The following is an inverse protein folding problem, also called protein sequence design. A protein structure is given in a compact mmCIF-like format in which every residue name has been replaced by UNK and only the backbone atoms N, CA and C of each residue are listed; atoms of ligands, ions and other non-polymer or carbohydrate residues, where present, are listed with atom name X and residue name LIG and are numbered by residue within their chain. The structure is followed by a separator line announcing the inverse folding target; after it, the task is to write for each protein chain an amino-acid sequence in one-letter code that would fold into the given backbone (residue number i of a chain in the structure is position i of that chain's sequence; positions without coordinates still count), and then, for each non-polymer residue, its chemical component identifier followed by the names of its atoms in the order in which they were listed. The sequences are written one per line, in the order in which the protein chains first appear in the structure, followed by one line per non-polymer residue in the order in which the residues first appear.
data_IF_971032551890
#
_entry.id   IF_971032551890
#
_cell.length_a   1.000
_cell.length_b   1.000
_cell.length_c   1.000
_cell.angle_alpha   90.00
_cell.angle_beta   90.00
_cell.angle_gamma   90.00
#
_symmetry.space_group_name_H-M   'P 1'
#
loop_
_entity.id
_entity.type
_entity.pdbx_description
1 polymer ?
#
# COMPACT_ATOMS: atom_id res chain seq x y z
N UNK A 1 26.33 -2.07 -54.87
CA UNK A 1 24.80 -2.34 -54.07
C UNK A 1 24.20 -3.30 -53.50
N UNK A 2 25.20 -4.08 -52.65
CA UNK A 2 24.75 -5.28 -51.58
C UNK A 2 24.79 -4.65 -50.45
N UNK A 3 25.94 -3.85 -50.39
CA UNK A 3 25.98 -3.13 -48.90
C UNK A 3 25.05 -1.99 -48.20
N UNK A 4 24.25 -1.07 -48.82
CA UNK A 4 23.34 -0.88 -48.48
C UNK A 4 21.96 -1.36 -47.65
N UNK A 5 21.73 -2.41 -48.15
CA UNK A 5 20.39 -2.83 -47.41
C UNK A 5 20.94 -4.16 -46.09
N UNK A 6 22.39 -4.31 -46.01
CA UNK A 6 22.94 -4.91 -44.71
C UNK A 6 22.46 -3.77 -43.62
N UNK A 7 22.63 -2.07 -44.14
CA UNK A 7 22.57 -1.32 -43.40
C UNK A 7 21.29 -1.07 -42.21
N UNK A 8 20.20 -0.88 -43.46
CA UNK A 8 19.08 -0.62 -43.61
C UNK A 8 18.21 -1.65 -42.52
N UNK A 9 18.57 -2.93 -42.21
CA UNK A 9 18.18 -3.97 -41.26
C UNK A 9 19.03 -3.69 -40.13
N UNK A 10 19.73 -3.74 -39.94
CA UNK A 10 20.43 -3.46 -38.69
C UNK A 10 19.99 -2.36 -37.97
N UNK A 11 19.51 -0.98 -38.93
CA UNK A 11 18.94 0.37 -37.92
C UNK A 11 17.70 -0.15 -37.67
N UNK A 12 17.13 -0.96 -38.21
CA UNK A 12 15.41 -1.14 -38.07
C UNK A 12 15.50 -2.10 -36.58
N UNK A 13 16.18 -3.17 -36.39
CA UNK A 13 16.42 -4.01 -34.90
C UNK A 13 17.11 -3.05 -34.08
N UNK A 14 18.10 -1.87 -34.02
CA UNK A 14 18.53 -0.74 -32.85
C UNK A 14 17.15 -0.32 -32.54
N UNK A 15 16.12 0.24 -33.07
CA UNK A 15 15.48 0.69 -32.97
C UNK A 15 13.96 -0.03 -31.68
N UNK A 16 13.57 -1.36 -32.44
CA UNK A 16 12.76 -1.99 -31.71
C UNK A 16 13.47 -2.46 -30.32
N UNK A 17 14.21 -2.50 -29.84
CA UNK A 17 15.30 -2.52 -28.21
C UNK A 17 15.17 -1.59 -27.40
N UNK A 18 14.79 -0.20 -28.52
CA UNK A 18 15.03 1.03 -27.04
C UNK A 18 13.37 1.37 -26.45
N UNK A 19 12.12 0.68 -26.76
CA UNK A 19 11.04 0.60 -26.56
C UNK A 19 10.69 -0.15 -24.84
N UNK A 20 11.71 -0.76 -24.08
CA UNK A 20 11.83 -1.81 -23.00
C UNK A 20 12.05 -0.62 -22.12
N UNK A 21 11.05 0.77 -21.93
CA UNK A 21 11.09 1.37 -21.16
C UNK A 21 10.63 0.19 -19.43
N UNK A 22 11.26 0.46 -18.17
CA UNK A 22 10.67 -0.03 -17.21
C UNK A 22 9.51 0.43 -16.73
N UNK A 23 8.42 -0.09 -16.71
CA UNK A 23 7.35 -0.15 -16.06
C UNK A 23 7.75 0.39 -14.78
N UNK A 24 7.73 1.39 -14.21
CA UNK A 24 8.30 2.06 -13.00
C UNK A 24 6.62 1.75 -12.16
N UNK A 25 6.97 0.85 -11.62
CA UNK A 25 5.31 0.05 -11.01
C UNK A 25 5.73 1.19 -9.57
N UNK A 26 4.89 2.47 -9.38
CA UNK A 26 4.90 2.82 -8.17
C UNK A 26 4.49 2.55 -7.15
N UNK A 27 5.43 2.16 -6.42
CA UNK A 27 5.38 1.42 -4.89
C UNK A 27 4.03 2.26 -4.44
N UNK A 28 3.11 1.31 -3.95
CA UNK A 28 1.78 1.99 -3.72
C UNK A 28 1.66 1.17 -2.40
N UNK A 29 1.07 1.76 -1.25
CA UNK A 29 1.15 0.84 -0.25
C UNK A 29 -0.57 0.51 -0.09
N UNK A 30 -1.03 -0.73 0.08
CA UNK A 30 -1.95 -1.70 -0.10
C UNK A 30 -2.85 -1.35 0.47
N UNK A 31 -4.35 -0.95 -0.45
CA UNK A 31 -5.44 -0.94 0.25
C UNK A 31 -5.84 -2.25 1.21
N UNK A 32 -6.48 -1.49 2.50
CA UNK A 32 -6.86 -2.79 3.19
C UNK A 32 -8.24 -3.24 2.61
N UNK A 33 -8.28 -4.42 2.35
CA UNK A 33 -9.66 -4.77 1.47
C UNK A 33 -10.20 -6.03 1.99
N UNK A 34 -9.19 -7.24 2.69
CA UNK A 34 -9.69 -8.40 3.14
C UNK A 34 -8.48 -8.22 4.66
N UNK A 35 -9.28 -8.11 6.18
CA UNK A 35 -8.34 -7.81 7.21
C UNK A 35 -8.54 -9.20 7.56
N UNK A 36 -9.06 -10.62 7.27
CA UNK A 36 -9.08 -11.22 7.56
C UNK A 36 -7.67 -12.08 6.96
N UNK A 37 -7.61 -12.07 5.42
CA UNK A 37 -6.38 -12.50 4.72
C UNK A 37 -5.07 -11.72 5.57
N UNK A 38 -5.10 -10.70 5.35
CA UNK A 38 -3.78 -9.68 5.93
C UNK A 38 -3.35 -10.18 7.18
N UNK A 39 -4.44 -10.51 8.40
CA UNK A 39 -3.97 -11.10 9.40
C UNK A 39 -3.58 -12.63 9.63
N UNK A 40 -4.03 -13.38 8.41
CA UNK A 40 -3.47 -14.76 8.15
C UNK A 40 -1.93 -14.66 7.74
N UNK A 41 -1.69 -13.64 6.84
CA UNK A 41 -0.29 -13.55 6.57
C UNK A 41 0.70 -12.79 7.52
N UNK A 42 0.49 -11.80 8.31
CA UNK A 42 0.96 -10.90 9.16
C UNK A 42 1.29 -11.78 10.86
N UNK A 43 0.53 -13.13 10.39
CA UNK A 43 0.74 -14.22 11.34
C UNK A 43 1.43 -14.62 11.02
N UNK A 44 1.42 -15.43 10.23
CA UNK A 44 3.00 -16.66 9.26
C UNK A 44 4.18 -15.88 9.46
N UNK A 45 4.01 -14.79 9.52
CA UNK A 45 5.29 -13.99 8.98
C UNK A 45 5.95 -13.08 10.82
N UNK A 46 4.83 -13.96 11.42
CA UNK A 46 4.63 -13.20 13.11
C UNK A 46 5.24 -11.93 12.86
N UNK A 47 4.83 -10.38 11.97
CA UNK A 47 4.42 -9.44 12.37
C UNK A 47 2.90 -8.20 12.39
N UNK A 48 3.86 -7.41 12.58
CA UNK A 48 2.43 -6.40 13.00
C UNK A 48 1.70 -5.67 11.54
N UNK A 49 0.52 -5.43 11.57
CA UNK A 49 -0.07 -4.55 10.53
C UNK A 49 0.30 -2.99 10.96
N UNK A 50 0.87 -2.54 10.42
CA UNK A 50 0.71 -1.09 10.31
C UNK A 50 -0.55 -0.60 9.30
N UNK A 51 -1.63 0.05 9.93
CA UNK A 51 -2.62 0.73 8.81
C UNK A 51 -2.73 2.06 8.99
N UNK A 52 -2.31 2.56 8.28
CA UNK A 52 -2.92 4.19 8.22
C UNK A 52 -4.24 4.43 7.51
N UNK A 53 -5.06 5.01 8.06
CA UNK A 53 -6.57 5.32 8.10
C UNK A 53 -6.26 7.14 7.80
N UNK A 54 -6.80 7.22 6.59
CA UNK A 54 -6.79 8.28 6.31
C UNK A 54 -7.98 9.07 5.30
N UNK A 55 -8.14 10.02 4.96
CA UNK A 55 -9.36 10.84 4.25
C UNK A 55 -8.57 11.20 2.82
N UNK A 56 -10.09 11.40 1.77
CA UNK A 56 -9.60 12.20 0.39
C UNK A 56 -9.58 13.55 0.86
N UNK A 57 -8.77 14.00 0.08
CA UNK A 57 -8.76 15.48 -0.32
C UNK A 57 -7.35 15.71 1.28
N UNK A 58 -7.27 15.34 2.52
CA UNK A 58 -6.29 15.44 2.99
C UNK A 58 -5.29 15.45 2.65
N UNK A 59 -4.22 16.79 3.24
CA UNK A 59 -2.96 17.29 2.83
C UNK A 59 -1.81 16.56 3.63
N UNK A 60 -1.95 16.51 4.99
CA UNK A 60 -1.21 15.41 6.11
C UNK A 60 -1.51 14.44 5.73
N UNK A 61 -2.28 13.83 5.29
CA UNK A 61 -2.23 12.24 4.68
C UNK A 61 -1.40 12.12 3.50
N UNK A 62 -1.60 12.87 2.42
CA UNK A 62 -0.43 12.79 1.58
C UNK A 62 0.88 12.55 1.71
N UNK A 63 1.08 13.67 2.35
CA UNK A 63 2.35 13.84 3.40
C UNK A 63 2.90 12.84 4.31
N UNK A 64 2.18 11.96 5.23
CA UNK A 64 2.72 10.62 5.55
C UNK A 64 2.57 9.32 4.38
N UNK A 65 2.02 9.75 3.44
CA UNK A 65 1.72 8.39 2.38
C UNK A 65 3.07 8.78 1.76
N UNK A 66 3.34 9.95 1.03
CA UNK A 66 4.63 10.14 -0.18
C UNK A 66 6.16 9.78 0.61
N UNK A 67 6.02 10.64 2.03
CA UNK A 67 7.21 10.98 2.58
C UNK A 67 7.90 9.71 3.59
N UNK A 68 6.75 8.94 4.20
CA UNK A 68 6.64 8.27 4.93
C UNK A 68 6.61 6.69 4.36
N UNK A 69 5.65 6.51 3.93
CA UNK A 69 4.86 5.06 3.58
C UNK A 69 5.30 4.23 2.57
N UNK A 70 5.46 5.42 1.27
CA UNK A 70 5.86 4.84 0.23
C UNK A 70 7.30 4.79 0.01
N UNK A 71 8.46 5.63 0.63
CA UNK A 71 9.58 5.36 1.13
C UNK A 71 10.36 4.09 1.70
N UNK A 72 9.21 3.66 2.81
CA UNK A 72 9.31 2.30 3.52
C UNK A 72 8.76 1.30 2.17
N UNK A 73 7.90 1.36 1.86
CA UNK A 73 7.79 0.22 0.71
C UNK A 73 8.62 -0.26 -0.46
N UNK A 74 9.41 1.06 -1.10
CA UNK A 74 10.58 0.60 -1.84
C UNK A 74 11.34 0.57 -1.21
N UNK A 75 11.59 0.89 0.03
CA UNK A 75 13.64 0.27 0.53
C UNK A 75 12.96 -1.26 0.93
N UNK A 76 11.82 -1.81 0.69
CA UNK A 76 11.68 -3.46 1.39
C UNK A 76 12.66 -3.85 2.92
N UNK A 77 12.81 -2.31 3.41
CA UNK A 77 13.43 -2.50 4.98
C UNK A 77 12.33 -3.23 5.62
N UNK A 78 11.17 -3.19 5.52
CA UNK A 78 10.04 -3.39 6.30
C UNK A 78 9.05 -4.68 6.01
N UNK A 79 9.34 -5.30 4.51
CA UNK A 79 8.66 -6.62 4.59
C UNK A 79 8.79 -7.67 4.98
N UNK A 80 9.29 -7.98 6.16
CA UNK A 80 9.30 -8.55 7.23
C UNK A 80 9.04 -8.30 8.99
N UNK A 81 9.29 -7.29 8.83
CA UNK A 81 8.84 -6.42 9.80
C UNK A 81 7.51 -5.52 10.51
N UNK A 82 6.86 -5.38 9.40
CA UNK A 82 5.50 -5.23 9.84
C UNK A 82 4.46 -4.90 8.23
N UNK A 83 3.09 -5.42 8.33
CA UNK A 83 2.71 -5.46 7.02
C UNK A 83 2.01 -4.06 6.57
N UNK A 84 2.03 -3.29 5.64
CA UNK A 84 1.71 -1.66 5.54
C UNK A 84 0.49 -2.18 4.67
N UNK A 85 -0.25 -1.25 5.12
CA UNK A 85 -1.95 -1.26 4.49
C UNK A 85 -2.53 0.11 4.83
N UNK A 86 -3.21 0.52 3.63
CA UNK A 86 -4.49 2.02 3.69
C UNK A 86 -5.66 1.88 3.77
N UNK A 87 -6.59 2.46 4.54
CA UNK A 87 -7.47 2.43 4.73
C UNK A 87 -8.26 4.45 4.48
N UNK A 88 -8.92 4.32 3.34
CA UNK A 88 -9.79 5.62 3.06
C UNK A 88 -10.53 5.53 4.13
N UNK A 89 -10.67 5.81 5.21
CA UNK A 89 -12.42 5.85 5.80
C UNK A 89 -13.41 6.96 5.52
N UNK A 90 -13.44 7.64 4.43
CA UNK A 90 -14.44 8.50 4.27
C UNK A 90 -15.31 7.75 2.30
N UNK A 91 -14.61 7.11 2.16
CA UNK A 91 -14.66 6.30 0.76
C UNK A 91 -16.07 5.54 0.81
N UNK A 92 -16.66 5.16 0.37
CA UNK A 92 -18.06 4.06 0.10
C UNK A 92 -17.80 2.72 -0.05
N UNK A 93 -16.70 2.28 0.27
CA UNK A 93 -16.10 1.08 0.29
C UNK A 93 -16.20 0.23 1.20
N UNK A 94 -16.35 -0.89 1.10
CA UNK A 94 -16.32 -2.01 2.10
C UNK A 94 -15.02 -2.94 2.17
N UNK A 95 -14.65 -2.97 3.08
CA UNK A 95 -13.22 -4.31 3.19
C UNK A 95 -14.65 -6.00 4.09
N UNK A 96 -13.55 -6.82 3.51
CA UNK A 96 -14.39 -8.46 4.82
C UNK A 96 -13.01 -7.65 5.93
N UNK A 97 -13.87 -8.11 7.25
CA UNK A 97 -13.19 -7.79 8.45
C UNK A 97 -12.70 -9.14 9.21
N UNK A 98 -12.39 -9.08 10.08
CA UNK A 98 -11.69 -10.70 10.67
C UNK A 98 -12.25 -11.45 10.84
N UNK A 99 -13.64 -11.45 10.67
CA UNK A 99 -14.44 -12.62 10.57
C UNK A 99 -15.48 -13.17 9.75
N UNK A 100 -15.03 -12.55 8.66
CA UNK A 100 -15.15 -12.47 7.40
C UNK A 100 -16.32 -11.81 6.84
N UNK A 101 -16.91 -10.81 7.40
CA UNK A 101 -18.53 -10.17 7.45
C UNK A 101 -17.68 -8.75 6.31
N UNK A 102 -18.76 -8.22 5.60
CA UNK A 102 -18.74 -7.22 4.27
C UNK A 102 -18.34 -5.98 6.12
N UNK A 103 -18.08 -4.80 6.06
CA UNK A 103 -18.13 -3.74 7.16
C UNK A 103 -17.29 -2.47 6.11
N UNK A 104 -18.43 -1.70 6.39
CA UNK A 104 -17.28 -0.39 5.62
C UNK A 104 -16.21 0.33 6.01
N UNK A 105 -15.50 0.72 5.46
CA UNK A 105 -14.30 1.35 5.41
C UNK A 105 -14.38 2.78 6.87
N UNK A 106 -15.35 3.31 6.38
CA UNK A 106 -15.89 4.49 8.02
C UNK A 106 -16.18 3.73 9.54
N UNK A 107 -16.58 2.81 8.79
CA UNK A 107 -17.52 2.24 10.35
C UNK A 107 -16.25 1.02 11.14
N UNK A 108 -15.73 0.55 10.34
CA UNK A 108 -14.15 0.33 10.63
C UNK A 108 -13.02 0.99 11.28
N UNK A 109 -12.93 2.14 10.80
CA UNK A 109 -12.36 3.36 11.26
C UNK A 109 -12.69 3.78 12.62
N UNK A 110 -14.05 4.16 12.76
CA UNK A 110 -14.97 4.02 14.11
C UNK A 110 -15.09 2.97 14.68
N UNK A 111 -14.51 1.89 14.91
CA UNK A 111 -14.41 0.60 15.46
C UNK A 111 -13.06 0.68 16.36
N UNK A 112 -12.20 1.09 15.32
CA UNK A 112 -10.62 1.59 15.74
C UNK A 112 -10.23 3.12 16.42
N UNK A 113 -11.96 3.43 16.94
CA UNK A 113 -11.67 4.75 17.85
C UNK A 113 -10.91 6.04 17.12
N UNK A 114 -10.51 6.19 15.50
CA UNK A 114 -10.25 7.00 14.82
C UNK A 114 -11.39 8.07 14.66
N UNK A 115 -10.76 9.70 15.10
CA UNK A 115 -11.00 10.39 14.58
C UNK A 115 -10.84 11.93 14.11
N UNK A 116 -9.70 11.14 13.34
CA UNK A 116 -8.60 12.57 13.00
C UNK A 116 -7.88 11.88 12.08
N UNK A 117 -7.40 12.64 10.94
CA UNK A 117 -6.67 11.89 9.94
C UNK A 117 -5.16 12.64 9.49
N UNK A 118 -4.21 12.17 9.16
CA UNK A 118 -4.09 10.40 9.37
C UNK A 118 -3.74 9.78 10.96
N UNK A 119 -4.45 8.91 10.66
CA UNK A 119 -3.88 8.06 12.49
C UNK A 119 -3.10 6.93 11.19
N UNK A 120 -1.76 6.14 11.84
CA UNK A 120 -1.54 4.93 11.77
C UNK A 120 -2.04 4.24 13.50
N UNK A 121 -2.33 3.39 12.84
CA UNK A 121 -2.71 2.47 13.85
C UNK A 121 -1.78 1.01 13.74
N UNK A 122 -1.02 0.41 14.67
CA UNK A 122 -0.38 -0.70 15.20
C UNK A 122 -1.44 -1.89 15.04
N UNK A 123 -1.83 -3.29 14.56
CA UNK A 123 -2.63 -3.92 15.02
C UNK A 123 -1.45 -5.11 15.24
N UNK A 124 -1.83 -6.10 16.17
CA UNK A 124 -1.13 -7.50 16.53
C UNK A 124 -1.52 -8.41 15.14
N UNK A 125 -1.00 -9.67 15.38
CA UNK A 125 -1.24 -10.84 14.68
C UNK A 125 -2.78 -11.43 14.83
N UNK A 126 -3.67 -11.02 15.75
CA UNK A 126 -4.92 -11.29 16.04
C UNK A 126 -5.78 -10.18 15.54
N UNK A 127 -5.23 -8.84 15.28
CA UNK A 127 -6.36 -8.31 14.78
C UNK A 127 -6.62 -6.86 15.96
N UNK A 128 -6.15 -6.96 16.90
CA UNK A 128 -6.37 -5.87 18.33
C UNK A 128 -5.29 -4.90 17.81
N UNK A 129 -5.59 -3.66 18.06
CA UNK A 129 -5.37 -2.50 18.55
C UNK A 129 -3.95 -2.49 19.37
N UNK A 130 -2.60 -2.32 19.17
CA UNK A 130 -1.50 -2.30 20.39
C UNK A 130 -1.54 -0.73 21.00
N UNK A 131 -1.34 -1.00 22.42
CA UNK A 131 -1.38 0.48 22.86
C UNK A 131 -0.79 1.46 22.50
N UNK A 132 0.13 1.88 21.17
CA UNK A 132 0.73 2.61 20.89
C UNK A 132 -0.03 3.00 19.64
N UNK A 133 -0.28 4.73 19.18
CA UNK A 133 -0.33 5.09 17.72
C UNK A 133 -0.14 5.97 17.98
N UNK A 134 -0.16 6.28 16.33
CA UNK A 134 0.18 7.97 16.01
C UNK A 134 -0.74 8.32 15.38
N UNK A 135 -0.89 9.50 15.86
CA UNK A 135 -2.37 10.59 15.87
C UNK A 135 -1.46 11.65 15.14
N UNK A 136 -1.46 11.88 13.48
CA UNK A 136 -1.22 13.22 13.33
C UNK A 136 -2.33 13.95 13.28
N UNK A 137 -2.38 15.82 14.21
CA UNK A 137 -3.26 16.36 13.82
C UNK A 137 -3.00 17.60 12.85
#
# INVERSE_FOLDING_TARGET
MRKVRVLGRALLLLMLGLFAAPLSHAAEVIPLTDLRADLAQAKALHIPILLLIHSQGCTYCHYVMEDHLRPMVLSGQYKNRALLRQLAADDAVELVDATGERLGARDYARSLQVRFYPTIVFLDAEGKPMKERLVGV
#
